data_IF_457629437208
#
_entry.id   IF_457629437208
#
_cell.length_a   1.000
_cell.length_b   1.000
_cell.length_c   1.000
_cell.angle_alpha   90.00
_cell.angle_beta   90.00
_cell.angle_gamma   90.00
#
_symmetry.space_group_name_H-M   'P 1'
#
loop_
_entity.id
_entity.type
_entity.pdbx_description
1 polymer ?
#
# COMPACT_ATOMS: atom_id res chain seq x y z
N UNK A 1 8.83 14.87 -10.01
CA UNK A 1 8.43 15.37 -10.59
C UNK A 1 7.10 15.52 -10.40
N UNK A 2 6.06 16.31 -10.76
CA UNK A 2 5.03 17.10 -10.18
C UNK A 2 4.12 15.99 -10.60
N UNK A 3 3.63 15.43 -11.87
CA UNK A 3 2.77 14.27 -12.17
C UNK A 3 3.19 12.70 -12.70
N UNK A 4 2.52 11.59 -12.41
CA UNK A 4 2.63 10.34 -12.33
C UNK A 4 1.53 9.68 -13.13
N UNK A 5 1.55 8.68 -13.36
CA UNK A 5 0.23 7.63 -14.15
C UNK A 5 0.37 6.47 -13.49
N UNK A 6 -0.59 6.44 -12.49
CA UNK A 6 -0.76 5.29 -11.96
C UNK A 6 -2.41 4.21 -12.41
N UNK A 7 -2.05 3.75 -13.60
CA UNK A 7 -2.97 2.68 -14.07
C UNK A 7 -3.55 1.56 -13.22
N UNK A 8 -4.89 1.30 -13.21
CA UNK A 8 -5.81 0.76 -12.24
C UNK A 8 -6.68 -0.06 -13.16
N UNK A 9 -6.75 -1.44 -13.51
CA UNK A 9 -7.65 -2.69 -14.27
C UNK A 9 -8.29 -3.41 -13.50
N UNK A 10 -9.60 -4.13 -13.98
CA UNK A 10 -10.13 -5.12 -12.84
C UNK A 10 -11.02 -6.06 -14.21
N UNK A 11 -11.31 -7.29 -13.84
CA UNK A 11 -12.28 -7.94 -14.92
C UNK A 11 -12.51 -9.06 -13.79
N UNK A 12 -13.78 -9.21 -13.44
CA UNK A 12 -14.88 -10.13 -13.10
C UNK A 12 -15.39 -10.74 -13.80
N UNK A 13 -15.52 -12.56 -13.92
CA UNK A 13 -16.05 -13.24 -14.95
C UNK A 13 -17.00 -14.59 -13.76
N UNK A 14 -18.60 -14.48 -14.45
CA UNK A 14 -19.47 -15.23 -13.36
C UNK A 14 -19.36 -16.08 -14.33
N UNK A 15 -18.80 -17.34 -13.90
CA UNK A 15 -18.27 -18.82 -14.60
C UNK A 15 -19.87 -19.35 -14.02
N UNK A 16 -20.52 -19.83 -12.85
CA UNK A 16 -22.08 -20.12 -12.40
C UNK A 16 -23.24 -19.41 -13.89
N UNK A 17 -22.79 -18.43 -14.50
CA UNK A 17 -23.81 -18.29 -14.97
C UNK A 17 -23.30 -18.58 -16.86
N UNK A 18 -22.57 -19.12 -16.97
CA UNK A 18 -22.40 -19.87 -18.20
C UNK A 18 -22.72 -21.16 -18.97
N UNK A 19 -23.33 -21.31 -19.71
CA UNK A 19 -24.48 -22.53 -20.33
C UNK A 19 -23.82 -23.93 -19.88
N UNK A 20 -22.28 -24.01 -20.01
CA UNK A 20 -21.51 -25.02 -19.45
C UNK A 20 -21.31 -25.35 -17.85
N UNK A 21 -22.06 -24.30 -17.01
CA UNK A 21 -21.97 -24.85 -16.19
C UNK A 21 -23.72 -25.35 -15.37
N UNK A 22 -24.15 -25.78 -16.23
CA UNK A 22 -25.59 -26.03 -15.64
C UNK A 22 -25.81 -27.10 -15.14
N UNK A 23 -24.72 -27.93 -14.74
CA UNK A 23 -24.94 -29.41 -14.53
C UNK A 23 -24.35 -29.30 -12.98
N UNK A 24 -23.62 -28.01 -12.83
CA UNK A 24 -22.95 -28.13 -11.41
C UNK A 24 -23.63 -26.93 -10.96
N UNK A 25 -24.63 -26.14 -10.94
CA UNK A 25 -25.84 -25.54 -10.62
C UNK A 25 -26.11 -26.46 -9.35
N UNK A 26 -26.81 -27.70 -9.16
CA UNK A 26 -26.99 -28.25 -8.78
C UNK A 26 -26.55 -27.90 -6.93
N UNK A 27 -25.13 -28.06 -6.62
CA UNK A 27 -24.76 -27.67 -5.82
C UNK A 27 -23.69 -27.02 -5.67
N UNK A 28 -23.16 -26.01 -6.59
CA UNK A 28 -22.63 -24.60 -6.40
C UNK A 28 -23.39 -23.56 -7.04
N UNK A 29 -24.06 -22.32 -6.45
CA UNK A 29 -25.05 -21.55 -6.45
C UNK A 29 -24.14 -20.16 -7.57
N UNK A 30 -22.91 -20.09 -6.87
CA UNK A 30 -22.03 -18.90 -7.69
C UNK A 30 -20.69 -19.16 -7.26
N UNK A 31 -20.01 -19.06 -8.85
CA UNK A 31 -18.72 -19.00 -9.20
C UNK A 31 -18.59 -17.75 -9.67
N UNK A 32 -17.41 -17.12 -9.33
CA UNK A 32 -17.05 -15.98 -9.75
C UNK A 32 -15.16 -15.67 -9.52
N UNK A 33 -15.01 -15.49 -10.50
CA UNK A 33 -13.34 -15.00 -10.30
C UNK A 33 -13.18 -13.52 -10.89
N UNK A 34 -12.29 -13.34 -9.91
CA UNK A 34 -11.92 -11.81 -10.11
C UNK A 34 -10.08 -11.57 -10.55
N UNK A 35 -9.87 -10.68 -11.08
CA UNK A 35 -8.76 -10.30 -11.98
C UNK A 35 -8.58 -8.80 -11.46
N UNK A 36 -7.43 -7.95 -10.91
CA UNK A 36 -7.65 -6.92 -11.08
C UNK A 36 -5.64 -6.65 -10.83
N UNK A 37 -5.73 -5.50 -11.64
CA UNK A 37 -4.07 -4.96 -11.52
C UNK A 37 -4.32 -3.20 -11.03
N UNK A 38 -3.71 -2.68 -10.19
CA UNK A 38 -3.35 -1.40 -9.87
C UNK A 38 -1.97 -0.97 -9.25
N UNK A 39 -1.58 -0.17 -10.03
CA UNK A 39 -0.21 1.05 -9.60
C UNK A 39 -0.74 2.13 -8.46
N UNK A 40 -0.03 2.17 -7.80
CA UNK A 40 -0.20 3.42 -7.12
C UNK A 40 1.31 3.83 -6.78
N UNK A 41 1.60 5.56 -7.00
CA UNK A 41 2.43 6.69 -6.41
C UNK A 41 1.52 6.93 -5.20
N UNK A 42 3.19 7.21 -4.17
CA UNK A 42 3.43 7.01 -3.02
C UNK A 42 4.24 8.66 -3.04
N UNK A 43 4.12 9.68 -2.48
CA UNK A 43 5.42 10.88 -2.11
C UNK A 43 5.27 11.15 -1.15
N UNK A 44 5.71 10.60 -0.22
CA UNK A 44 5.95 10.77 1.23
C UNK A 44 6.92 11.50 1.60
N UNK A 45 7.47 12.68 0.79
CA UNK A 45 8.62 13.81 1.09
C UNK A 45 7.71 14.75 1.87
N UNK A 46 8.98 15.56 2.46
CA UNK A 46 8.83 16.67 3.12
C UNK A 46 8.28 17.73 2.09
N UNK A 47 7.73 18.75 2.17
CA UNK A 47 7.68 20.31 1.31
C UNK A 47 9.28 20.73 1.01
N UNK A 48 9.56 20.55 -0.28
CA UNK A 48 11.10 21.48 -0.45
C UNK A 48 12.51 20.62 -0.13
N UNK A 49 12.12 19.41 0.30
CA UNK A 49 13.20 18.75 0.78
C UNK A 49 14.14 18.33 -0.34
N UNK A 50 13.88 18.55 -1.67
CA UNK A 50 14.85 18.49 -2.96
C UNK A 50 15.63 19.82 -2.94
N UNK A 51 15.28 20.72 -1.93
CA UNK A 51 16.22 22.19 -1.86
C UNK A 51 17.10 21.74 -0.98
N UNK A 52 18.65 22.54 -0.92
CA UNK A 52 18.91 22.29 -0.12
C UNK A 52 19.45 23.53 0.41
N UNK A 53 18.93 23.74 1.61
CA UNK A 53 18.89 25.35 2.26
C UNK A 53 20.09 25.76 3.19
N UNK A 54 20.14 26.86 3.48
CA UNK A 54 21.12 27.12 4.38
C UNK A 54 20.67 27.71 5.79
N UNK A 55 20.73 27.23 6.52
CA UNK A 55 20.16 27.52 8.32
C UNK A 55 20.97 28.53 8.97
N UNK A 56 20.45 29.90 9.24
CA UNK A 56 20.65 31.28 9.65
C UNK A 56 20.47 31.21 11.24
N UNK A 57 19.39 30.22 11.41
CA UNK A 57 19.11 30.54 13.08
C UNK A 57 20.51 29.92 14.11
N UNK A 58 21.32 29.21 13.61
CA UNK A 58 22.40 28.73 14.51
C UNK A 58 22.83 29.46 15.48
N UNK A 59 22.67 29.06 16.84
CA UNK A 59 23.79 30.35 18.32
C UNK A 59 25.13 29.75 18.25
N UNK A 60 25.61 30.16 17.97
CA UNK A 60 27.25 29.38 18.33
C UNK A 60 27.50 29.09 20.30
N UNK A 61 27.95 28.30 20.71
CA UNK A 61 28.40 28.11 22.09
C UNK A 61 29.38 28.69 22.54
N UNK A 62 29.85 29.07 21.89
CA UNK A 62 31.31 30.13 22.04
C UNK A 62 31.02 32.16 22.58
N UNK A 63 31.57 32.37 23.14
CA UNK A 63 31.04 34.19 23.34
C UNK A 63 32.53 34.76 23.45
N UNK A 64 32.55 35.61 22.05
CA UNK A 64 33.09 36.83 21.61
C UNK A 64 33.44 37.97 22.98
N UNK A 65 34.27 38.53 22.63
CA UNK A 65 34.74 39.50 23.70
C UNK A 65 33.65 40.79 23.57
N UNK A 66 32.33 41.02 23.30
CA UNK A 66 31.35 41.48 23.37
C UNK A 66 30.33 40.83 24.80
N UNK A 67 30.98 39.78 24.69
CA UNK A 67 30.23 38.29 25.68
C UNK A 67 28.54 38.22 25.11
N UNK A 68 28.63 38.73 23.94
CA UNK A 68 27.37 37.81 22.89
C UNK A 68 27.84 36.62 22.54
N UNK A 69 27.03 35.41 22.18
CA UNK A 69 26.80 34.99 21.83
C UNK A 69 26.71 34.64 20.11
N UNK A 70 27.55 34.55 19.27
CA UNK A 70 27.63 34.52 17.51
C UNK A 70 26.13 33.66 17.04
N UNK A 71 25.89 34.53 16.16
CA UNK A 71 25.12 33.48 15.39
C UNK A 71 26.17 32.59 14.02
N UNK A 72 25.30 31.80 13.63
CA UNK A 72 26.22 31.03 12.59
C UNK A 72 25.12 30.59 11.50
N UNK A 73 25.89 30.47 10.30
CA UNK A 73 24.86 29.57 8.76
C UNK A 73 25.45 28.40 8.94
N UNK A 74 24.64 27.42 9.07
CA UNK A 74 24.88 26.27 8.32
C UNK A 74 24.36 25.36 7.25
N UNK A 75 25.14 24.79 5.93
CA UNK A 75 24.29 24.05 4.91
C UNK A 75 23.52 22.85 5.29
N UNK A 76 22.46 22.53 5.02
CA UNK A 76 21.47 21.50 5.47
C UNK A 76 22.25 20.19 4.97
N UNK A 77 21.82 19.11 5.26
CA UNK A 77 22.26 18.05 4.91
C UNK A 77 22.11 17.91 3.40
N UNK A 78 22.92 16.97 2.38
CA UNK A 78 22.90 17.20 1.19
C UNK A 78 21.68 16.49 0.40
N UNK A 79 20.60 16.77 -0.56
CA UNK A 79 19.78 16.46 -0.79
C UNK A 79 19.96 15.29 -2.18
N UNK A 80 19.39 14.25 -2.54
CA UNK A 80 19.66 13.80 -3.32
C UNK A 80 18.57 14.43 -4.81
N UNK A 81 19.52 14.76 -6.15
CA UNK A 81 18.48 15.26 -6.71
C UNK A 81 17.35 14.56 -7.53
N UNK A 82 17.97 13.04 -7.16
CA UNK A 82 17.04 12.02 -8.35
C UNK A 82 15.87 11.33 -7.24
N UNK A 83 15.37 12.01 -6.08
CA UNK A 83 14.30 11.59 -5.56
C UNK A 83 13.20 11.78 -6.44
N UNK A 84 12.33 10.53 -6.80
CA UNK A 84 10.96 10.50 -7.21
C UNK A 84 10.05 9.33 -6.33
N UNK A 85 8.78 9.73 -7.13
CA UNK A 85 7.71 8.65 -6.36
C UNK A 85 7.89 6.83 -5.92
N UNK A 86 7.84 6.82 -4.96
CA UNK A 86 7.65 5.45 -4.96
C UNK A 86 6.08 4.85 -5.56
N UNK A 87 6.52 3.51 -5.98
CA UNK A 87 5.37 3.08 -7.06
C UNK A 87 5.02 1.51 -6.21
N UNK A 88 3.67 1.55 -6.06
CA UNK A 88 3.08 0.04 -5.31
C UNK A 88 2.56 -0.31 -6.77
N UNK A 89 2.86 -1.39 -6.91
CA UNK A 89 1.93 -2.17 -8.08
C UNK A 89 1.28 -3.71 -7.46
N UNK A 90 0.26 -3.42 -7.56
CA UNK A 90 -0.52 -4.48 -7.20
C UNK A 90 -1.11 -5.41 -8.21
N UNK A 91 -1.19 -7.04 -8.22
CA UNK A 91 -1.59 -8.22 -8.71
C UNK A 91 -3.00 -8.76 -7.87
N UNK A 92 -3.48 -9.01 -7.80
CA UNK A 92 -4.87 -9.74 -7.11
C UNK A 92 -5.79 -10.55 -7.85
N UNK A 93 -5.57 -12.06 -7.52
CA UNK A 93 -6.78 -13.08 -8.11
C UNK A 93 -7.40 -13.68 -6.84
N UNK A 94 -8.77 -13.07 -7.44
CA UNK A 94 -9.99 -13.45 -6.17
C UNK A 94 -11.17 -14.53 -6.68
N UNK A 95 -11.38 -15.52 -5.76
CA UNK A 95 -12.14 -16.54 -6.32
C UNK A 95 -13.93 -16.49 -5.12
N UNK A 96 -14.63 -16.18 -5.76
CA UNK A 96 -15.79 -16.32 -4.79
C UNK A 96 -16.92 -17.23 -4.95
N UNK A 97 -17.06 -18.36 -4.10
CA UNK A 97 -18.08 -19.05 -4.22
C UNK A 97 -19.35 -19.39 -3.29
N UNK A 98 -20.10 -19.63 -3.92
CA UNK A 98 -21.85 -19.95 -3.00
C UNK A 98 -21.95 -21.12 -3.05
N UNK A 99 -22.67 -21.76 -2.19
CA UNK A 99 -23.00 -23.05 -1.76
C UNK A 99 -24.76 -22.97 -1.06
N UNK A 100 -25.55 -23.99 -1.08
CA UNK A 100 -26.49 -23.76 -0.41
C UNK A 100 -27.37 -22.81 -0.49
N UNK A 101 -27.79 -22.41 -1.55
CA UNK A 101 -28.59 -21.28 -2.44
C UNK A 101 -28.12 -19.60 -1.26
N UNK A 102 -26.65 -19.90 -1.35
CA UNK A 102 -25.69 -18.66 -0.74
C UNK A 102 -25.70 -18.58 0.20
N UNK A 103 -25.76 -19.72 0.95
CA UNK A 103 -25.88 -19.45 3.06
C UNK A 103 -24.67 -19.70 2.89
N UNK A 104 -24.15 -20.59 2.38
CA UNK A 104 -22.38 -20.67 1.98
C UNK A 104 -21.53 -20.03 1.41
N UNK A 105 -20.70 -18.81 1.94
CA UNK A 105 -20.04 -18.23 1.55
C UNK A 105 -18.46 -18.43 1.44
N UNK A 106 -17.62 -18.65 -0.13
CA UNK A 106 -16.11 -18.42 0.46
C UNK A 106 -15.87 -17.64 -0.31
N UNK A 107 -14.69 -16.70 -0.56
CA UNK A 107 -14.01 -15.81 -0.73
C UNK A 107 -12.74 -16.38 -0.83
N UNK A 108 -11.56 -16.58 -1.30
CA UNK A 108 -10.26 -16.46 -1.63
C UNK A 108 -9.95 -15.78 -2.63
N UNK A 109 -8.22 -14.85 -1.53
CA UNK A 109 -8.37 -13.88 -2.73
C UNK A 109 -6.41 -14.00 -2.11
N UNK A 110 -6.09 -14.21 -3.62
CA UNK A 110 -4.35 -14.46 -3.48
C UNK A 110 -3.70 -12.41 -4.64
N UNK A 111 -2.84 -12.15 -3.82
CA UNK A 111 -2.20 -11.16 -4.34
C UNK A 111 -0.49 -10.81 -3.81
N UNK A 112 0.43 -10.22 -5.21
CA UNK A 112 1.58 -9.90 -5.37
C UNK A 112 1.71 -8.59 -5.26
N UNK A 113 2.05 -7.55 -4.58
CA UNK A 113 2.49 -6.50 -4.48
C UNK A 113 4.26 -5.94 -4.23
N UNK A 114 4.18 -5.27 -5.34
CA UNK A 114 5.67 -4.63 -5.58
C UNK A 114 5.63 -3.84 -5.17
N UNK A 115 6.44 -2.83 -4.25
CA UNK A 115 6.62 -1.22 -3.93
C UNK A 115 7.98 -1.40 -4.16
N UNK A 116 8.35 -0.29 -5.24
CA UNK A 116 9.67 -0.20 -5.82
C UNK A 116 10.35 1.18 -5.96
N UNK A 117 11.30 1.46 -5.57
CA UNK A 117 11.87 3.12 -5.20
C UNK A 117 11.41 3.28 -3.88
N UNK A 118 11.21 2.94 -2.82
CA UNK A 118 11.06 2.92 -1.33
C UNK A 118 12.43 4.08 -1.08
N UNK A 119 12.17 4.92 -0.54
CA UNK A 119 13.35 6.09 0.15
C UNK A 119 13.76 5.52 1.58
N UNK A 120 15.30 5.34 0.82
CA UNK A 120 15.55 4.75 2.69
C UNK A 120 16.66 5.83 2.43
N UNK A 121 17.36 6.18 3.76
CA UNK A 121 18.45 6.52 4.07
C UNK A 121 19.69 6.13 2.94
N UNK A 122 20.20 7.36 1.99
CA UNK A 122 21.42 6.83 1.28
C UNK A 122 22.69 5.83 2.12
N UNK A 123 23.84 5.53 1.42
CA UNK A 123 25.42 5.21 1.81
C UNK A 123 25.86 5.83 2.50
N UNK A 124 26.46 5.31 3.83
CA UNK A 124 27.25 6.07 4.83
C UNK A 124 28.33 6.32 4.28
N UNK A 125 28.08 8.02 4.61
CA UNK A 125 29.28 8.90 4.56
C UNK A 125 30.10 8.90 5.18
N UNK A 126 31.79 8.79 5.03
CA UNK A 126 32.71 9.12 5.57
C UNK A 126 32.00 10.04 6.98
N UNK A 127 32.70 10.19 8.17
CA UNK A 127 32.69 10.61 9.33
C UNK A 127 33.11 12.23 8.94
N UNK A 128 34.62 12.04 8.01
CA UNK A 128 35.24 13.42 7.79
C UNK A 128 33.75 14.35 7.11
N UNK A 129 32.65 13.69 6.45
CA UNK A 129 32.24 14.38 5.77
C UNK A 129 30.95 15.51 6.58
N UNK A 130 31.27 15.58 7.52
CA UNK A 130 30.53 16.11 8.52
C UNK A 130 28.70 16.38 8.15
N UNK A 131 28.04 15.66 7.47
CA UNK A 131 26.93 15.61 7.60
C UNK A 131 26.20 14.26 7.40
N UNK A 132 24.62 14.19 7.07
CA UNK A 132 24.40 13.21 7.22
C UNK A 132 23.84 12.75 5.46
N UNK A 133 23.69 11.18 5.41
CA UNK A 133 23.53 10.94 4.47
C UNK A 133 22.20 11.18 3.35
N UNK A 134 22.60 11.23 2.49
CA UNK A 134 21.06 11.72 1.19
C UNK A 134 19.75 10.96 1.49
N UNK A 135 18.67 11.57 1.18
CA UNK A 135 17.80 9.97 1.12
C UNK A 135 17.88 9.72 -0.22
N UNK A 136 17.19 8.58 -0.36
CA UNK A 136 17.78 7.71 -1.86
C UNK A 136 16.29 7.12 -1.93
N UNK A 137 15.80 6.75 -3.63
CA UNK A 137 14.84 5.57 -3.82
C UNK A 137 15.63 4.19 -3.95
N UNK A 138 15.88 3.71 -3.46
CA UNK A 138 17.48 2.51 -3.50
C UNK A 138 16.50 1.03 -2.80
N UNK A 139 15.07 1.01 -2.01
CA UNK A 139 14.72 -0.27 -1.73
C UNK A 139 13.39 -0.28 -2.41
N UNK A 140 13.55 -1.61 -2.47
CA UNK A 140 11.99 -2.58 -3.09
C UNK A 140 11.58 -3.51 -2.21
N UNK A 141 10.43 -3.64 -2.25
CA UNK A 141 9.58 -4.45 -1.20
C UNK A 141 8.92 -5.40 -2.40
N UNK A 142 8.94 -6.85 -2.18
CA UNK A 142 8.11 -7.65 -2.55
C UNK A 142 6.85 -8.57 -1.27
N UNK A 143 5.50 -8.14 -1.69
CA UNK A 143 5.17 -8.60 -0.35
C UNK A 143 4.16 -9.32 -1.39
N UNK A 144 4.11 -10.93 -1.15
CA UNK A 144 3.00 -12.45 -1.51
C UNK A 144 2.03 -12.15 -0.12
N UNK A 145 0.82 -12.55 -0.47
CA UNK A 145 -0.36 -13.07 0.47
C UNK A 145 -1.23 -13.50 0.33
N UNK A 146 -2.04 -14.34 0.87
CA UNK A 146 -3.31 -15.08 0.35
C UNK A 146 -4.72 -14.56 1.51
N UNK A 147 -5.60 -14.65 1.38
CA UNK A 147 -6.66 -14.52 2.46
C UNK A 147 -7.84 -15.20 1.99
N UNK A 148 -8.02 -15.88 2.99
CA UNK A 148 -9.54 -16.51 2.94
C UNK A 148 -10.54 -16.45 3.80
N UNK A 149 -11.87 -15.68 3.22
CA UNK A 149 -13.25 -16.07 4.41
C UNK A 149 -14.06 -16.35 4.16
N UNK A 150 -14.20 -17.17 4.90
CA UNK A 150 -15.93 -17.94 5.18
C UNK A 150 -16.92 -16.95 5.87
N UNK A 151 -18.00 -17.40 4.57
CA UNK A 151 -19.11 -16.41 5.83
C UNK A 151 -20.47 -17.15 5.59
N UNK A 152 -21.35 -17.78 6.76
CA UNK A 152 -22.82 -18.43 6.92
C UNK A 152 -23.80 -17.21 6.83
N UNK A 153 -24.55 -17.38 6.16
CA UNK A 153 -26.04 -16.63 5.92
C UNK A 153 -27.20 -17.48 6.81
N UNK A 154 -27.70 -17.30 7.62
CA UNK A 154 -29.51 -17.90 7.72
C UNK A 154 -30.58 -17.20 8.12
N UNK A 155 -31.45 -17.32 8.30
CA UNK A 155 -32.68 -16.72 8.58
C UNK A 155 -34.16 -17.78 8.86
N UNK A 156 -34.60 -17.84 9.86
CA UNK A 156 -35.37 -18.77 10.19
C UNK A 156 -36.41 -17.98 11.26
N UNK A 157 -37.52 -18.23 11.18
CA UNK A 157 -38.42 -17.59 12.29
C UNK A 157 -38.43 -17.87 13.87
N UNK A 158 -38.34 -16.87 13.98
CA UNK A 158 -38.04 -17.03 16.09
C UNK A 158 -39.45 -16.41 15.83
N UNK A 159 -40.41 -16.94 17.27
CA UNK A 159 -41.55 -16.38 18.02
C UNK A 159 -42.19 -15.50 16.81
N UNK A 160 -42.72 -16.17 15.36
CA UNK A 160 -43.37 -15.66 14.50
C UNK A 160 -42.61 -14.63 13.53
N UNK A 161 -41.20 -13.64 13.81
CA UNK A 161 -40.49 -12.62 13.43
C UNK A 161 -39.36 -13.27 12.58
N UNK A 162 -39.38 -13.02 11.46
CA UNK A 162 -37.87 -13.28 10.63
C UNK A 162 -36.76 -12.86 11.69
N UNK A 163 -36.14 -14.01 11.76
CA UNK A 163 -34.65 -13.74 12.37
C UNK A 163 -33.55 -14.02 11.01
N UNK A 164 -32.55 -13.12 11.18
CA UNK A 164 -31.36 -13.02 10.22
C UNK A 164 -30.35 -12.97 10.80
N UNK A 165 -29.72 -14.08 10.90
CA UNK A 165 -27.55 -14.18 11.16
C UNK A 165 -26.60 -14.36 10.60
N UNK A 166 -25.63 -13.45 10.32
CA UNK A 166 -24.36 -14.07 9.64
C UNK A 166 -23.32 -14.23 10.32
N UNK A 167 -22.40 -14.85 10.13
CA UNK A 167 -21.54 -15.57 11.05
C UNK A 167 -20.08 -15.30 9.86
N UNK A 168 -19.23 -14.55 10.14
CA UNK A 168 -17.81 -14.27 8.97
C UNK A 168 -16.35 -14.63 9.97
N UNK A 169 -15.56 -16.05 9.32
CA UNK A 169 -14.20 -15.93 9.85
C UNK A 169 -13.19 -15.96 8.32
N UNK A 170 -12.36 -15.27 9.36
CA UNK A 170 -10.96 -15.11 8.01
C UNK A 170 -10.04 -15.30 8.63
#
# INVERSE_FOLDING_TARGET
HRFGFFPSASVGWRISEEPFFGNLKKNIDNVKLRLSYGSLGNQQVGYYDYIQTINTNGTMNYIFGDQKKGSYASVSDPNSADLTWETVSTWNVGLDLGFLNNRLNLTADAYVRDTKGMQTSGKKLPGAYGANEPKQNAANLRTKGWELMLTWNDAFKLANKPFRYNLSVG
#
